data_IF_826222897358
#
_entry.id   IF_826222897358
#
_cell.length_a   1.000
_cell.length_b   1.000
_cell.length_c   1.000
_cell.angle_alpha   90.00
_cell.angle_beta   90.00
_cell.angle_gamma   90.00
#
_symmetry.space_group_name_H-M   'P 1'
#
loop_
_entity.id
_entity.type
_entity.pdbx_description
1 polymer ?
#
# COMPACT_ATOMS: atom_id res chain seq x y z
N UNK A 1 48.44 -55.71 -7.33
CA UNK A 1 47.11 -55.31 -6.47
C UNK A 1 47.61 -53.78 -5.69
N UNK A 2 49.25 -54.42 -5.00
CA UNK A 2 49.61 -53.12 -4.46
C UNK A 2 49.60 -51.51 -5.46
N UNK A 3 50.07 -51.78 -6.66
CA UNK A 3 49.85 -49.86 -7.40
C UNK A 3 48.54 -49.97 -7.82
N UNK A 4 47.01 -50.17 -7.45
CA UNK A 4 46.19 -50.30 -7.62
C UNK A 4 45.53 -49.05 -6.76
N UNK A 5 45.77 -49.22 -5.39
CA UNK A 5 45.46 -49.05 -3.74
C UNK A 5 46.26 -47.59 -3.91
N UNK A 6 47.68 -47.34 -4.22
CA UNK A 6 48.38 -46.28 -4.50
C UNK A 6 47.75 -45.32 -4.96
N UNK A 7 47.36 -45.80 -6.33
CA UNK A 7 46.68 -44.38 -7.14
C UNK A 7 45.36 -43.88 -6.41
N UNK A 8 44.50 -44.65 -5.80
CA UNK A 8 43.76 -44.76 -5.37
C UNK A 8 43.70 -43.79 -3.68
N UNK A 9 44.45 -44.00 -3.22
CA UNK A 9 44.84 -43.18 -2.07
C UNK A 9 45.54 -41.77 -2.74
N UNK A 10 46.13 -41.79 -3.86
CA UNK A 10 46.24 -40.34 -4.75
C UNK A 10 45.07 -39.58 -4.66
N UNK A 11 44.33 -40.71 -5.71
CA UNK A 11 42.77 -39.57 -6.38
C UNK A 11 41.92 -38.70 -4.97
N UNK A 12 42.23 -40.06 -4.14
CA UNK A 12 41.57 -39.46 -2.62
C UNK A 12 41.81 -38.11 -2.11
N UNK A 13 43.41 -37.78 -1.73
CA UNK A 13 43.84 -36.80 -1.10
C UNK A 13 43.62 -35.64 -2.06
N UNK A 14 43.99 -35.65 -3.76
CA UNK A 14 43.46 -34.89 -4.65
C UNK A 14 42.20 -33.99 -4.56
N UNK A 15 41.54 -35.14 -4.61
CA UNK A 15 39.68 -34.99 -4.65
C UNK A 15 39.27 -34.27 -3.00
N UNK A 16 40.14 -34.37 -2.03
CA UNK A 16 39.69 -33.91 -0.41
C UNK A 16 39.96 -32.57 -0.81
N UNK A 17 41.07 -31.90 -1.42
CA UNK A 17 41.72 -30.83 -1.92
C UNK A 17 40.88 -29.19 -2.50
N UNK A 18 40.46 -30.35 -4.16
CA UNK A 18 39.83 -29.76 -5.02
C UNK A 18 38.19 -29.54 -4.59
N UNK A 19 37.78 -30.60 -4.20
CA UNK A 19 36.02 -30.31 -3.93
C UNK A 19 35.94 -28.97 -2.82
N UNK A 20 36.66 -28.74 -1.49
CA UNK A 20 36.16 -27.83 -0.86
C UNK A 20 36.76 -26.55 -1.36
N UNK A 21 37.63 -25.97 -2.09
CA UNK A 21 38.13 -24.90 -3.03
C UNK A 21 36.85 -25.01 -4.17
N UNK A 22 36.73 -25.59 -4.72
CA UNK A 22 35.38 -25.31 -5.56
C UNK A 22 34.07 -24.52 -5.11
N UNK A 23 33.86 -25.57 -4.08
CA UNK A 23 32.52 -25.50 -3.10
C UNK A 23 32.91 -23.73 -2.02
N UNK A 24 33.78 -23.74 -1.82
CA UNK A 24 34.65 -22.49 -1.38
C UNK A 24 33.85 -21.21 -2.77
N UNK A 25 34.99 -21.42 -3.16
CA UNK A 25 34.38 -20.52 -4.46
C UNK A 25 32.73 -20.38 -5.45
N UNK A 26 32.20 -21.28 -5.31
CA UNK A 26 30.74 -21.47 -5.46
C UNK A 26 30.35 -20.35 -4.22
N UNK A 27 30.31 -20.69 -3.41
CA UNK A 27 29.77 -20.16 -1.65
C UNK A 27 30.21 -18.95 -1.88
N UNK A 28 31.27 -18.32 -2.70
CA UNK A 28 31.81 -16.50 -2.49
C UNK A 28 31.35 -15.81 -3.62
N UNK A 29 30.72 -17.00 -4.53
CA UNK A 29 30.29 -16.11 -5.47
C UNK A 29 28.24 -16.19 -5.26
N UNK A 30 27.52 -17.23 -4.99
CA UNK A 30 26.75 -17.11 -4.04
C UNK A 30 26.53 -16.33 -3.08
N UNK A 31 27.52 -15.87 -2.15
CA UNK A 31 27.57 -14.94 -1.23
C UNK A 31 26.82 -13.56 -2.00
N UNK A 32 28.06 -12.96 -2.72
CA UNK A 32 27.76 -11.93 -3.62
C UNK A 32 26.50 -11.78 -4.02
N UNK A 33 25.95 -12.96 -5.13
CA UNK A 33 24.65 -12.51 -5.32
C UNK A 33 23.31 -12.18 -4.47
N UNK A 34 23.29 -13.39 -3.40
CA UNK A 34 22.77 -13.26 -2.28
C UNK A 34 22.48 -11.89 -1.68
N UNK A 35 23.47 -11.13 -1.80
CA UNK A 35 23.93 -9.45 -1.20
C UNK A 35 23.34 -8.91 -2.07
N UNK A 36 23.29 -8.92 -3.70
CA UNK A 36 22.70 -8.10 -4.81
C UNK A 36 21.31 -8.06 -4.56
N UNK A 37 21.01 -9.40 -4.69
CA UNK A 37 19.40 -9.63 -4.46
C UNK A 37 18.71 -9.15 -3.08
N UNK A 38 19.30 -9.39 -1.87
CA UNK A 38 18.59 -8.45 -0.51
C UNK A 38 18.48 -7.05 -1.16
N UNK A 39 19.26 -6.47 -1.63
CA UNK A 39 19.62 -4.83 -2.07
C UNK A 39 18.15 -4.69 -3.09
N UNK A 40 18.19 -5.56 -3.85
CA UNK A 40 16.90 -5.15 -5.09
C UNK A 40 15.71 -5.69 -4.60
N UNK A 41 15.67 -6.59 -3.39
CA UNK A 41 14.58 -7.23 -2.88
C UNK A 41 14.14 -5.76 -1.51
N UNK A 42 15.15 -5.09 -1.08
CA UNK A 42 15.05 -4.06 0.20
C UNK A 42 14.01 -2.84 -0.92
N UNK A 43 14.68 -2.50 -1.68
CA UNK A 43 14.21 -1.26 -2.69
C UNK A 43 13.31 -1.44 -3.50
N UNK A 44 12.91 -2.76 -3.78
CA UNK A 44 11.42 -3.03 -3.75
C UNK A 44 10.55 -3.10 -3.03
N UNK A 45 10.53 -3.52 -1.89
CA UNK A 45 9.58 -3.39 -0.59
C UNK A 45 9.25 -2.15 0.03
N UNK A 46 10.34 -1.04 -0.39
CA UNK A 46 10.49 0.38 0.02
C UNK A 46 9.51 0.99 -1.40
N UNK A 47 9.33 0.61 -2.81
CA UNK A 47 8.61 1.12 -3.54
C UNK A 47 7.37 0.60 -3.42
N UNK A 48 6.98 -0.77 -3.12
CA UNK A 48 5.74 -0.75 -2.79
C UNK A 48 4.72 -0.26 -1.58
N UNK A 49 5.63 -0.44 -0.64
CA UNK A 49 5.19 0.37 0.42
C UNK A 49 4.55 1.75 0.13
N UNK A 50 5.86 2.63 -0.84
CA UNK A 50 5.06 3.64 -0.97
C UNK A 50 4.06 3.96 -2.15
N UNK A 51 4.12 2.85 -2.86
CA UNK A 51 2.62 2.67 -4.11
C UNK A 51 1.51 2.62 -3.21
N UNK A 52 1.72 1.20 -2.08
CA UNK A 52 0.49 1.68 -1.09
C UNK A 52 0.04 2.72 -0.83
N UNK A 53 0.78 3.32 -0.10
CA UNK A 53 0.83 5.08 0.81
C UNK A 53 0.02 5.77 -0.01
N UNK A 54 0.57 5.89 -1.52
CA UNK A 54 0.08 6.91 -2.37
C UNK A 54 -1.30 6.26 -3.16
N UNK A 55 -1.70 4.80 -3.20
CA UNK A 55 -3.18 4.69 -3.52
C UNK A 55 -4.28 5.07 -2.55
N UNK A 56 -3.66 5.07 -1.11
CA UNK A 56 -4.46 5.73 -0.09
C UNK A 56 -5.00 6.93 -0.88
N UNK A 57 -4.16 7.89 -1.42
CA UNK A 57 -4.46 9.45 -1.66
C UNK A 57 -5.15 9.07 -2.55
N UNK A 58 -4.78 8.57 -3.93
CA UNK A 58 -5.61 8.30 -5.32
C UNK A 58 -6.82 7.98 -5.39
N UNK A 59 -7.26 6.78 -4.24
CA UNK A 59 -8.87 6.38 -3.88
C UNK A 59 -9.51 7.65 -3.45
N UNK A 60 -9.14 8.20 -2.59
CA UNK A 60 -9.41 9.17 -1.31
C UNK A 60 -10.06 10.43 -2.44
N UNK A 61 -9.09 10.49 -3.43
CA UNK A 61 -9.22 11.80 -4.05
C UNK A 61 -9.90 11.33 -5.29
N UNK A 62 -9.94 10.15 -5.97
CA UNK A 62 -11.18 9.54 -6.67
C UNK A 62 -12.51 9.61 -6.23
N UNK A 63 -12.48 9.31 -4.96
CA UNK A 63 -13.65 9.52 -4.53
C UNK A 63 -14.50 10.61 -3.96
N UNK A 64 -13.27 11.84 -3.54
CA UNK A 64 -13.94 12.66 -3.48
C UNK A 64 -14.48 13.60 -4.96
N UNK A 65 -13.77 13.15 -6.25
CA UNK A 65 -13.99 14.15 -7.23
C UNK A 65 -15.39 13.14 -7.65
N UNK A 66 -15.83 11.85 -7.77
CA UNK A 66 -17.28 11.53 -7.70
C UNK A 66 -17.77 11.81 -6.78
N UNK A 67 -18.01 12.27 -5.80
CA UNK A 67 -19.02 12.70 -4.43
C UNK A 67 -19.09 13.89 -4.75
N UNK A 68 -18.20 15.01 -5.75
CA UNK A 68 -18.49 16.41 -5.75
C UNK A 68 -19.59 16.64 -7.59
N UNK A 69 -19.37 15.28 -8.41
CA UNK A 69 -20.01 15.47 -9.75
C UNK A 69 -21.56 14.69 -9.58
N UNK A 70 -21.31 13.50 -7.95
CA UNK A 70 -22.57 13.09 -7.83
C UNK A 70 -22.75 11.63 -8.90
N UNK A 71 -21.83 11.07 -8.93
CA UNK A 71 -21.46 10.51 -10.37
C UNK A 71 -20.29 8.95 -9.26
N UNK A 72 -20.73 8.96 -7.87
CA UNK A 72 -20.19 8.01 -6.86
C UNK A 72 -20.29 6.33 -7.46
N UNK A 73 -19.46 5.58 -7.77
CA UNK A 73 -19.28 4.22 -8.39
C UNK A 73 -19.24 3.68 -7.03
N UNK A 74 -19.79 2.51 -7.18
CA UNK A 74 -19.67 1.50 -5.59
C UNK A 74 -18.25 0.95 -5.85
N UNK A 75 -17.52 0.73 -7.28
CA UNK A 75 -16.37 0.00 -7.31
C UNK A 75 -15.33 1.43 -6.68
N UNK A 76 -15.62 2.44 -6.85
CA UNK A 76 -14.85 3.90 -6.21
C UNK A 76 -14.79 3.53 -4.80
N UNK A 77 -15.95 3.92 -4.56
CA UNK A 77 -16.20 3.45 -3.07
C UNK A 77 -15.95 2.44 -2.36
N UNK A 78 -15.75 1.15 -3.00
CA UNK A 78 -14.84 -0.02 -2.56
C UNK A 78 -13.25 0.19 -2.13
N UNK A 79 -12.74 0.72 -3.64
CA UNK A 79 -11.46 1.24 -3.52
C UNK A 79 -10.78 1.70 -2.52
N UNK A 80 -11.78 3.27 -1.99
CA UNK A 80 -10.97 4.02 -0.97
C UNK A 80 -11.36 3.27 0.15
N UNK A 81 -12.88 2.05 0.47
CA UNK A 81 -12.52 1.65 1.95
C UNK A 81 -11.51 0.49 1.93
N UNK A 82 -10.84 -0.37 1.10
CA UNK A 82 -10.02 -1.04 0.91
C UNK A 82 -8.98 -0.31 1.14
N UNK A 83 -8.57 1.02 0.82
CA UNK A 83 -7.38 1.20 0.84
C UNK A 83 -7.15 2.07 2.40
N UNK A 84 -8.54 2.85 2.67
CA UNK A 84 -8.19 3.24 4.10
C UNK A 84 -8.61 2.23 5.12
N UNK A 85 -8.97 0.95 5.19
CA UNK A 85 -8.94 -0.05 5.87
C UNK A 85 -7.54 -0.59 5.98
N UNK A 86 -6.94 -0.47 4.68
CA UNK A 86 -5.14 -0.93 4.96
C UNK A 86 -4.47 0.43 5.14
N UNK A 87 -4.60 1.23 5.42
CA UNK A 87 -4.16 2.51 6.29
C UNK A 87 -4.12 2.50 7.39
N UNK A 88 -4.50 1.55 8.16
CA UNK A 88 -4.34 1.24 9.78
C UNK A 88 -3.00 0.64 10.03
N UNK A 89 -2.20 -0.18 8.88
CA UNK A 89 -1.19 -1.19 9.10
C UNK A 89 0.29 0.13 7.75
N UNK A 90 -0.37 0.91 6.95
CA UNK A 90 0.60 1.77 6.16
C UNK A 90 1.14 2.88 6.57
N UNK A 91 0.31 3.34 7.78
CA UNK A 91 1.02 4.31 8.39
C UNK A 91 1.14 4.19 10.08
N UNK A 92 1.88 4.96 10.37
CA UNK A 92 1.59 4.45 12.31
C UNK A 92 0.63 5.62 12.77
N UNK A 93 0.20 4.74 14.31
CA UNK A 93 -1.13 5.32 14.58
C UNK A 93 -0.55 7.01 14.87
N UNK A 94 0.59 7.33 15.56
CA UNK A 94 0.67 9.16 15.89
C UNK A 94 0.91 9.71 14.65
N UNK A 95 0.87 9.14 13.13
CA UNK A 95 0.69 10.55 12.06
C UNK A 95 -1.00 10.84 12.15
N UNK A 96 -1.91 10.10 12.38
CA UNK A 96 -3.36 10.67 12.83
C UNK A 96 -4.08 10.33 11.25
N UNK A 97 -3.20 10.19 10.14
CA UNK A 97 -3.65 9.40 8.96
C UNK A 97 -4.69 8.80 8.91
N UNK A 98 -4.90 7.77 9.76
CA UNK A 98 -5.61 7.15 9.59
C UNK A 98 -7.45 7.48 10.31
N UNK A 99 -7.24 7.75 11.42
CA UNK A 99 -8.46 8.69 12.29
C UNK A 99 -9.14 10.08 11.20
N UNK A 100 -7.98 10.36 10.26
CA UNK A 100 -8.64 11.44 9.00
C UNK A 100 -9.19 10.98 8.29
N UNK A 101 -8.72 9.60 7.99
CA UNK A 101 -9.64 9.17 6.90
C UNK A 101 -10.78 8.45 7.25
N UNK A 102 -10.56 8.20 8.69
CA UNK A 102 -12.21 7.53 9.25
C UNK A 102 -13.03 8.44 8.94
N UNK A 103 -12.78 9.42 9.51
CA UNK A 103 -13.40 10.95 9.34
C UNK A 103 -14.04 11.37 7.78
N UNK A 104 -13.38 11.06 7.21
CA UNK A 104 -13.67 11.10 5.80
C UNK A 104 -14.79 9.94 5.12
N UNK A 105 -14.26 8.92 5.80
CA UNK A 105 -15.06 7.76 5.59
C UNK A 105 -16.67 7.81 5.75
N UNK A 106 -16.62 8.71 7.21
CA UNK A 106 -17.61 8.54 7.93
C UNK A 106 -18.67 9.83 7.09
N UNK A 107 -18.33 10.37 6.16
CA UNK A 107 -18.42 11.78 5.64
C UNK A 107 -19.39 11.01 4.37
N UNK A 108 -18.30 10.70 3.69
CA UNK A 108 -18.64 9.89 2.36
C UNK A 108 -19.99 9.08 2.39
N UNK A 109 -19.92 8.28 3.56
CA UNK A 109 -21.06 7.78 4.14
C UNK A 109 -22.25 7.83 4.02
N UNK A 110 -22.47 9.37 5.23
CA UNK A 110 -23.43 10.12 5.01
C UNK A 110 -23.82 10.61 3.82
N UNK A 111 -23.33 11.14 3.13
CA UNK A 111 -23.57 11.78 1.77
C UNK A 111 -24.01 11.05 0.45
N UNK A 112 -23.59 9.95 0.53
CA UNK A 112 -24.19 8.70 0.02
C UNK A 112 -25.58 8.08 0.68
N UNK A 113 -25.69 8.16 1.86
CA UNK A 113 -26.75 7.32 2.28
C UNK A 113 -28.04 9.07 2.44
N UNK A 114 -27.67 9.64 2.02
CA UNK A 114 -28.93 10.93 1.93
C UNK A 114 -29.15 11.05 0.74
N UNK A 115 -27.98 10.39 -0.48
CA UNK A 115 -28.38 10.55 -2.39
C UNK A 115 -29.11 9.37 -2.47
N UNK A 116 -29.04 7.89 -1.68
CA UNK A 116 -29.84 6.81 -1.48
C UNK A 116 -31.54 6.58 -1.31
N UNK A 117 -31.49 8.09 -0.64
CA UNK A 117 -32.78 7.76 -0.13
C UNK A 117 -34.01 7.85 -0.97
N UNK A 118 -35.67 6.63 -0.68
CA UNK A 118 -36.33 6.81 -1.97
C UNK A 118 -36.90 8.06 -2.02
N UNK A 119 -37.29 8.41 -3.01
CA UNK A 119 -38.12 9.66 -3.99
C UNK A 119 -39.92 9.23 -3.15
N UNK A 120 -40.20 10.31 -2.29
CA UNK A 120 -41.43 10.18 -2.00
C UNK A 120 -42.57 11.41 -2.61
N UNK A 121 -43.30 10.65 -3.42
CA UNK A 121 -44.23 11.35 -4.66
C UNK A 121 -43.58 12.42 -5.53
N UNK A 122 -42.68 11.77 -6.64
CA UNK A 122 -41.96 12.52 -7.66
C UNK A 122 -41.51 13.26 -7.40
N UNK A 123 -41.05 14.45 -6.45
CA UNK A 123 -40.05 15.24 -5.67
C UNK A 123 -38.76 14.47 -5.20
N UNK A 124 -37.41 15.14 -5.07
CA UNK A 124 -36.49 14.59 -4.08
C UNK A 124 -37.37 15.65 -2.90
N UNK A 125 -37.83 15.10 -2.37
CA UNK A 125 -37.89 15.52 -0.60
C UNK A 125 -36.22 15.65 0.38
N UNK A 126 -35.51 16.53 -0.47
CA UNK A 126 -34.45 17.27 -0.12
C UNK A 126 -34.83 17.95 0.75
N UNK A 127 -34.89 17.77 2.15
CA UNK A 127 -35.26 18.75 2.62
C UNK A 127 -33.83 19.58 3.04
N UNK A 128 -34.25 21.00 3.57
CA UNK A 128 -33.32 21.90 3.68
C UNK A 128 -32.26 21.49 4.62
N UNK A 129 -32.43 20.62 5.90
CA UNK A 129 -31.57 19.78 6.62
C UNK A 129 -30.58 18.97 5.87
N UNK A 130 -31.16 18.29 4.90
CA UNK A 130 -30.45 17.21 4.03
C UNK A 130 -29.26 17.71 3.24
N UNK A 131 -30.14 18.52 2.92
CA UNK A 131 -28.71 19.35 1.81
C UNK A 131 -27.78 20.25 2.63
N UNK A 132 -28.29 20.90 3.30
CA UNK A 132 -27.43 21.45 4.67
C UNK A 132 -26.28 20.20 5.21
N UNK A 133 -26.59 19.24 5.55
CA UNK A 133 -25.73 18.51 6.27
C UNK A 133 -24.67 17.70 4.72
N UNK A 134 -25.20 17.72 3.88
CA UNK A 134 -24.48 17.36 2.70
C UNK A 134 -23.53 18.81 2.51
N UNK A 135 -23.42 20.07 2.28
CA UNK A 135 -22.77 20.92 1.83
C UNK A 135 -21.94 20.95 2.96
N UNK A 136 -22.31 20.66 4.31
CA UNK A 136 -21.56 21.04 5.55
C UNK A 136 -20.30 19.39 5.31
N UNK A 137 -20.86 18.30 5.08
CA UNK A 137 -19.88 17.39 5.05
C UNK A 137 -19.15 17.42 3.78
N UNK A 138 -19.57 18.36 2.82
CA UNK A 138 -18.47 18.37 1.50
C UNK A 138 -17.19 19.67 1.48
N UNK A 139 -17.58 20.50 2.71
CA UNK A 139 -16.88 21.71 2.61
C UNK A 139 -15.94 20.70 4.04
N UNK A 140 -16.22 20.50 4.55
CA UNK A 140 -15.85 19.89 5.51
C UNK A 140 -14.36 18.70 4.85
N UNK A 141 -14.77 17.50 4.15
CA UNK A 141 -13.74 17.32 2.86
C UNK A 141 -12.82 17.98 1.78
N UNK A 142 -13.05 19.28 1.67
CA UNK A 142 -12.84 19.87 0.85
C UNK A 142 -11.55 20.47 1.37
N UNK A 143 -11.77 21.11 2.94
CA UNK A 143 -11.31 22.07 4.06
C UNK A 143 -10.28 20.98 4.43
N UNK A 144 -10.22 19.81 4.30
CA UNK A 144 -9.41 18.78 5.22
C UNK A 144 -8.45 17.78 3.96
N UNK A 145 -8.38 18.04 2.69
CA UNK A 145 -7.86 17.71 1.99
C UNK A 145 -6.42 18.24 1.99
N UNK A 146 -6.14 19.72 2.02
CA UNK A 146 -4.68 20.03 2.05
C UNK A 146 -4.21 19.35 3.34
N UNK A 147 -4.80 18.53 4.48
CA UNK A 147 -4.30 18.22 5.42
C UNK A 147 -3.81 16.85 5.29
N UNK A 148 -4.57 15.95 5.18
CA UNK A 148 -4.32 15.28 4.24
C UNK A 148 -3.85 14.98 3.32
N UNK A 149 -2.89 15.57 2.67
CA UNK A 149 -2.27 15.64 1.63
C UNK A 149 -0.54 16.24 1.95
N UNK A 150 -1.06 16.92 2.97
CA UNK A 150 0.25 17.44 4.15
C UNK A 150 1.17 16.27 4.47
N UNK A 151 0.14 15.40 5.78
CA UNK A 151 -0.02 14.36 6.56
C UNK A 151 0.73 12.78 5.51
N UNK A 152 0.27 12.68 3.95
CA UNK A 152 0.41 11.39 3.40
C UNK A 152 2.27 11.92 2.93
N UNK A 153 1.48 13.74 2.65
CA UNK A 153 3.84 14.12 2.02
C UNK A 153 5.30 13.80 2.79
N UNK A 154 4.60 13.85 4.24
CA UNK A 154 5.51 13.85 5.13
C UNK A 154 5.81 11.89 5.23
N UNK A 155 4.90 10.40 4.57
CA UNK A 155 5.12 9.83 4.76
C UNK A 155 5.36 8.83 3.40
N UNK A 156 5.18 9.96 2.03
CA UNK A 156 5.61 9.10 0.80
C UNK A 156 6.67 9.61 0.33
N UNK A 157 7.44 10.63 1.01
CA UNK A 157 8.38 11.40 1.01
C UNK A 157 9.43 10.73 1.05
N UNK A 158 10.03 9.41 1.73
CA UNK A 158 10.93 8.58 2.11
C UNK A 158 11.04 7.62 1.39
N UNK A 159 12.43 7.30 0.19
CA UNK A 159 12.91 6.67 -0.03
C UNK A 159 13.71 5.14 0.23
#
# INVERSE_FOLDING_TARGET
MCDFNYYLEILRNVSLIIVPTLVGYISFKQYNINKLKYDVEHHKLKLDLFNKRFDVFDTTMKLYKETLENTVKQETFNDFNTSYNSSFFLFPKSSGVYDLLDDFHKRFVAIRGYRGAPYKNGSLIMDVDTSKNISENLNWIRDNIPVLKELLSIHISVP
#
